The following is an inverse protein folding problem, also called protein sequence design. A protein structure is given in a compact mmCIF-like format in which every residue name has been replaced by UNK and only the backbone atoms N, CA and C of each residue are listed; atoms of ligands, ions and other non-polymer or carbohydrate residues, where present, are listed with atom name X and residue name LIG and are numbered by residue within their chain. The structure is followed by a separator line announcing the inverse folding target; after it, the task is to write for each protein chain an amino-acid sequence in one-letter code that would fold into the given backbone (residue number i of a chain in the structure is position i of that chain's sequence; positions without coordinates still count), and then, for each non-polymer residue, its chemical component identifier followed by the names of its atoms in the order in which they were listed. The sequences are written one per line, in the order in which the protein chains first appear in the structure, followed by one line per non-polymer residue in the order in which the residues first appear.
data_IF_995907715822
#
_entry.id   IF_995907715822
#
_cell.length_a   1.000
_cell.length_b   1.000
_cell.length_c   1.000
_cell.angle_alpha   90.00
_cell.angle_beta   90.00
_cell.angle_gamma   90.00
#
_symmetry.space_group_name_H-M   'P 1'
#
loop_
_entity.id
_entity.type
_entity.pdbx_description
1 polymer ?
#
# COMPACT_ATOMS: atom_id res chain seq x y z
N UNK A 1 0.22 16.96 -13.66
CA UNK A 1 -0.35 15.79 -13.89
C UNK A 1 0.00 14.63 -13.84
N UNK A 2 0.86 13.16 -14.13
CA UNK A 2 1.36 12.57 -14.36
C UNK A 2 0.16 11.83 -14.65
N UNK A 3 -0.05 11.69 -16.39
CA UNK A 3 -0.75 10.76 -16.98
C UNK A 3 0.20 9.00 -16.97
N UNK A 4 0.44 8.67 -15.63
CA UNK A 4 0.73 7.41 -15.19
C UNK A 4 -0.94 6.69 -16.33
N UNK A 5 0.27 5.89 -17.11
CA UNK A 5 -0.95 5.27 -18.00
C UNK A 5 -1.61 3.77 -17.16
N UNK A 6 -2.87 4.59 -15.91
CA UNK A 6 -3.59 3.79 -14.82
C UNK A 6 -3.74 2.30 -15.74
N UNK A 7 -4.29 2.39 -17.05
CA UNK A 7 -4.87 1.05 -17.75
C UNK A 7 -3.47 -0.26 -17.35
N UNK A 8 -2.28 0.09 -17.56
CA UNK A 8 -0.92 -0.88 -17.65
C UNK A 8 -0.99 -1.17 -15.51
N UNK A 9 -1.33 -0.90 -14.95
CA UNK A 9 -1.29 -1.34 -13.22
C UNK A 9 -2.53 -1.89 -13.12
N UNK A 10 -3.55 -1.25 -13.65
CA UNK A 10 -5.01 -2.42 -13.41
C UNK A 10 -4.86 -4.13 -13.48
N UNK A 11 -4.20 -4.42 -14.81
CA UNK A 11 -4.35 -5.85 -14.97
C UNK A 11 -3.39 -6.85 -14.20
N UNK A 12 -1.75 -6.59 -13.84
CA UNK A 12 -1.72 -7.45 -12.24
C UNK A 12 -2.10 -6.82 -11.26
N UNK A 13 -2.63 -6.10 -11.12
CA UNK A 13 -3.90 -5.60 -9.80
C UNK A 13 -5.05 -6.84 -10.08
N UNK A 14 -5.83 -6.71 -11.05
CA UNK A 14 -7.19 -7.74 -11.05
C UNK A 14 -6.32 -9.28 -10.99
N UNK A 15 -5.54 -9.63 -11.59
CA UNK A 15 -4.48 -10.41 -11.52
C UNK A 15 -4.94 -11.22 -10.22
N UNK A 16 -4.22 -10.34 -9.22
CA UNK A 16 -3.60 -10.43 -8.01
C UNK A 16 -5.29 -10.97 -7.00
N UNK A 17 -6.24 -9.71 -7.68
CA UNK A 17 -7.36 -9.99 -6.43
C UNK A 17 -7.85 -11.37 -6.88
N UNK A 18 -7.57 -11.76 -8.26
CA UNK A 18 -8.34 -13.10 -8.59
C UNK A 18 -7.32 -14.24 -7.95
N UNK A 19 -5.89 -14.02 -7.78
CA UNK A 19 -5.71 -15.05 -7.14
C UNK A 19 -5.77 -15.22 -5.45
N UNK A 20 -6.50 -14.20 -5.03
CA UNK A 20 -6.33 -14.13 -3.61
C UNK A 20 -7.71 -14.88 -3.65
N UNK A 21 -8.67 -14.42 -4.59
CA UNK A 21 -9.77 -15.14 -4.83
C UNK A 21 -9.79 -17.01 -4.63
N UNK A 22 -9.18 -16.86 -5.59
CA UNK A 22 -8.90 -18.37 -5.67
C UNK A 22 -8.29 -19.44 -4.96
N UNK A 23 -7.10 -18.70 -4.48
CA UNK A 23 -6.95 -19.24 -2.98
C UNK A 23 -7.20 -19.21 -1.71
N UNK A 24 -8.14 -18.27 -1.72
CA UNK A 24 -9.08 -18.13 -0.44
C UNK A 24 -10.14 -19.37 -0.83
N UNK A 25 -10.51 -19.45 -1.68
CA UNK A 25 -11.93 -20.67 -1.90
C UNK A 25 -11.15 -21.88 -1.78
N UNK A 26 -10.28 -22.09 -1.80
CA UNK A 26 -9.40 -23.50 -1.85
C UNK A 26 -8.97 -23.71 -0.85
N UNK A 27 -8.67 -22.78 0.02
CA UNK A 27 -8.07 -22.32 1.11
C UNK A 27 -9.22 -23.20 2.07
N UNK A 28 -10.62 -22.13 1.95
CA UNK A 28 -12.10 -22.63 2.76
C UNK A 28 -12.32 -23.66 2.28
N UNK A 29 -12.15 -24.45 1.27
CA UNK A 29 -12.80 -26.14 0.88
C UNK A 29 -11.96 -27.22 1.72
N UNK A 30 -10.50 -26.54 1.78
CA UNK A 30 -9.71 -27.55 2.69
C UNK A 30 -10.00 -27.02 4.11
N UNK A 31 -10.62 -26.44 4.59
CA UNK A 31 -10.78 -26.47 6.05
C UNK A 31 -11.11 -27.52 6.54
N UNK A 32 -10.18 -27.90 7.54
CA UNK A 32 -10.00 -29.10 8.39
C UNK A 32 -11.60 -29.41 9.50
N UNK A 33 -12.38 -30.26 9.52
CA UNK A 33 -13.20 -30.28 10.29
C UNK A 33 -13.04 -30.12 11.98
N UNK A 34 -13.61 -29.85 12.42
CA UNK A 34 -13.29 -29.83 14.46
C UNK A 34 -13.91 -29.93 15.14
N UNK A 35 -13.41 -31.06 16.17
CA UNK A 35 -14.71 -31.68 17.10
C UNK A 35 -14.86 -30.55 18.31
N UNK A 36 -16.21 -30.41 18.64
CA UNK A 36 -16.62 -29.37 19.28
C UNK A 36 -16.88 -30.20 21.01
N UNK A 37 -17.94 -31.00 20.66
CA UNK A 37 -19.00 -32.20 21.28
C UNK A 37 -18.69 -33.50 20.70
N UNK A 38 -19.39 -34.31 21.63
CA UNK A 38 -19.49 -36.01 21.20
C UNK A 38 -20.33 -36.07 20.29
N UNK A 39 -21.59 -35.91 20.34
CA UNK A 39 -22.21 -35.91 18.87
C UNK A 39 -21.62 -35.36 17.56
N UNK A 40 -21.70 -36.17 16.92
CA UNK A 40 -20.96 -36.07 15.26
C UNK A 40 -21.78 -35.44 14.51
N UNK A 41 -23.03 -35.23 14.46
CA UNK A 41 -24.19 -34.82 13.98
C UNK A 41 -23.99 -33.42 13.73
N UNK A 42 -24.37 -32.99 15.49
CA UNK A 42 -23.89 -31.62 15.81
C UNK A 42 -22.45 -31.02 15.54
N UNK A 43 -21.45 -31.43 15.20
CA UNK A 43 -20.21 -31.68 14.86
C UNK A 43 -20.20 -30.98 13.22
N UNK A 44 -20.58 -31.84 12.43
CA UNK A 44 -20.75 -31.81 11.29
C UNK A 44 -21.62 -30.42 10.60
N UNK A 45 -22.98 -29.81 11.54
CA UNK A 45 -23.63 -29.03 11.33
C UNK A 45 -22.94 -27.74 11.97
N UNK A 46 -22.28 -27.38 12.54
CA UNK A 46 -21.14 -26.30 13.27
C UNK A 46 -20.24 -26.48 12.01
N UNK A 47 -19.65 -27.48 11.55
CA UNK A 47 -18.41 -26.96 10.69
C UNK A 47 -18.85 -27.08 8.89
N UNK A 48 -19.98 -27.25 8.98
CA UNK A 48 -20.40 -26.77 7.49
C UNK A 48 -21.20 -25.41 7.47
N UNK A 49 -21.66 -24.82 8.68
CA UNK A 49 -21.76 -23.24 9.15
C UNK A 49 -21.02 -22.49 9.20
N UNK A 50 -19.83 -22.86 9.65
CA UNK A 50 -18.11 -22.54 9.69
C UNK A 50 -18.14 -22.05 8.26
N UNK A 51 -18.27 -22.89 7.82
CA UNK A 51 -17.11 -23.45 6.05
C UNK A 51 -18.74 -22.26 5.57
N UNK A 52 -19.49 -22.03 5.85
CA UNK A 52 -20.50 -21.22 4.52
C UNK A 52 -20.38 -19.77 5.42
N UNK A 53 -19.99 -19.75 6.38
CA UNK A 53 -19.11 -18.42 7.25
C UNK A 53 -18.41 -17.59 6.54
N UNK A 54 -17.00 -18.87 6.74
CA UNK A 54 -16.33 -18.14 5.80
C UNK A 54 -16.02 -17.86 4.07
N UNK A 55 -16.98 -18.52 3.88
CA UNK A 55 -17.55 -18.06 1.98
C UNK A 55 -18.41 -16.76 1.99
N UNK A 56 -19.33 -16.67 2.58
CA UNK A 56 -19.77 -15.40 2.61
C UNK A 56 -18.74 -14.11 3.24
N UNK A 57 -17.83 -14.01 4.53
CA UNK A 57 -17.28 -13.35 4.59
C UNK A 57 -16.05 -12.73 3.63
N UNK A 58 -15.76 -14.01 2.59
CA UNK A 58 -14.38 -13.56 1.61
C UNK A 58 -15.25 -12.93 0.31
N UNK A 59 -16.32 -13.29 0.46
CA UNK A 59 -17.31 -13.13 -0.80
C UNK A 59 -17.39 -11.71 -0.76
N UNK A 60 -17.99 -11.28 0.26
CA UNK A 60 -17.99 -9.82 0.98
C UNK A 60 -17.00 -9.39 0.62
N UNK A 61 -15.91 -9.31 1.45
CA UNK A 61 -14.97 -8.85 1.28
C UNK A 61 -14.18 -8.43 -0.36
N UNK A 62 -14.36 -9.52 -1.15
CA UNK A 62 -13.63 -9.31 -2.33
C UNK A 62 -14.73 -8.29 -3.02
N UNK A 63 -15.88 -8.33 -2.78
CA UNK A 63 -16.45 -8.36 -3.42
C UNK A 63 -16.64 -6.66 -3.40
N UNK A 64 -16.34 -6.04 -2.25
CA UNK A 64 -16.47 -4.47 -1.58
C UNK A 64 -15.21 -4.06 -2.30
N UNK A 65 -14.24 -4.92 -1.98
CA UNK A 65 -12.51 -4.45 -2.70
C UNK A 65 -12.63 -4.30 -3.52
N UNK A 66 -13.29 -5.03 -4.78
CA UNK A 66 -13.33 -4.88 -5.99
C UNK A 66 -14.29 -3.83 -6.53
N UNK A 67 -15.55 -3.66 -5.77
CA UNK A 67 -16.28 -2.61 -6.24
C UNK A 67 -15.37 -0.74 -6.04
N UNK A 68 -14.55 -0.59 -4.79
CA UNK A 68 -13.99 -0.03 -4.10
C UNK A 68 -12.83 0.29 -5.62
N UNK A 69 -11.64 -0.96 -5.79
CA UNK A 69 -10.77 0.15 -6.63
C UNK A 69 -11.28 0.24 -8.22
N UNK A 70 -12.43 -0.40 -8.84
CA UNK A 70 -13.08 -0.02 -9.85
C UNK A 70 -13.30 1.36 -9.72
N UNK A 71 -14.54 2.00 -8.95
CA UNK A 71 -14.68 3.46 -8.09
C UNK A 71 -13.75 4.52 -8.13
N UNK A 72 -12.55 3.77 -7.13
CA UNK A 72 -11.47 4.94 -7.57
C UNK A 72 -10.88 5.31 -8.86
N UNK A 73 -10.40 4.04 -9.67
CA UNK A 73 -10.15 3.87 -11.02
C UNK A 73 -10.74 4.49 -12.01
N UNK A 74 -12.25 4.70 -12.00
CA UNK A 74 -12.84 5.90 -12.77
C UNK A 74 -12.72 6.80 -12.07
N UNK A 75 -12.53 7.08 -10.82
CA UNK A 75 -12.55 8.37 -10.62
C UNK A 75 -10.97 8.96 -11.18
N UNK A 76 -9.96 7.98 -11.17
CA UNK A 76 -8.27 8.19 -11.91
C UNK A 76 -8.46 8.92 -13.27
N UNK A 77 -9.50 8.12 -14.11
CA UNK A 77 -9.63 8.62 -15.01
C UNK A 77 -10.59 9.47 -15.77
N UNK A 78 -11.08 10.37 -14.26
CA UNK A 78 -11.98 11.77 -14.51
C UNK A 78 -13.19 11.27 -15.41
N UNK A 79 -13.97 9.60 -15.03
CA UNK A 79 -15.15 9.44 -15.30
C UNK A 79 -16.30 9.72 -14.34
N UNK A 80 -15.46 9.25 -12.69
CA UNK A 80 -16.47 9.42 -11.61
C UNK A 80 -15.85 11.13 -11.37
N UNK A 81 -16.95 11.53 -10.25
CA UNK A 81 -16.82 12.70 -9.37
C UNK A 81 -16.63 11.86 -7.84
N UNK A 82 -16.10 13.05 -6.77
CA UNK A 82 -15.59 12.37 -5.72
C UNK A 82 -16.72 12.05 -5.13
N UNK A 83 -17.81 12.50 -5.00
CA UNK A 83 -18.69 11.87 -4.13
C UNK A 83 -18.74 10.25 -4.40
N UNK A 84 -18.64 9.67 -5.62
CA UNK A 84 -18.33 7.94 -5.39
C UNK A 84 -17.61 7.39 -4.85
N UNK A 85 -16.58 8.32 -4.68
CA UNK A 85 -15.68 7.44 -3.65
C UNK A 85 -16.21 7.73 -1.97
N UNK A 86 -16.84 8.65 -1.32
CA UNK A 86 -17.48 8.60 -0.76
C UNK A 86 -18.69 7.54 -0.45
N UNK A 87 -19.01 7.26 -1.09
CA UNK A 87 -20.58 6.22 -1.30
C UNK A 87 -19.84 4.89 -1.63
N UNK A 88 -18.93 4.74 -2.11
CA UNK A 88 -18.08 3.31 -1.94
C UNK A 88 -17.72 2.96 -0.34
N UNK A 89 -16.85 3.95 -0.31
CA UNK A 89 -16.23 3.98 1.32
C UNK A 89 -17.55 3.39 1.99
N UNK A 90 -18.33 4.32 2.58
CA UNK A 90 -19.87 4.09 3.32
C UNK A 90 -20.52 2.21 2.95
N UNK A 91 -20.37 1.89 1.56
CA UNK A 91 -21.10 0.59 1.29
C UNK A 91 -19.67 -0.44 1.63
N UNK A 92 -18.29 0.23 2.17
CA UNK A 92 -17.10 -1.08 2.16
C UNK A 92 -17.32 -0.71 4.15
N UNK A 93 -17.70 0.30 4.58
CA UNK A 93 -17.94 0.36 6.14
C UNK A 93 -19.41 -0.70 6.36
N UNK A 94 -20.48 -0.82 5.59
CA UNK A 94 -21.41 -1.32 5.45
C UNK A 94 -20.82 -3.08 5.53
N UNK A 95 -20.35 -3.40 4.73
CA UNK A 95 -20.15 -4.79 4.56
C UNK A 95 -18.98 -5.04 5.68
N UNK A 96 -18.13 -4.30 5.80
CA UNK A 96 -17.59 -4.66 7.10
C UNK A 96 -18.62 -5.52 8.67
N UNK A 97 -20.11 -4.06 8.71
CA UNK A 97 -20.65 -3.99 9.81
C UNK A 97 -21.47 -5.85 9.40
N UNK A 98 -21.67 -5.74 8.20
CA UNK A 98 -22.20 -7.80 7.97
C UNK A 98 -21.51 -8.66 8.30
N UNK A 99 -20.00 -8.16 7.82
CA UNK A 99 -19.42 -9.55 8.21
C UNK A 99 -18.57 -9.56 9.62
N UNK A 100 -19.36 -8.27 10.44
CA UNK A 100 -19.07 -8.74 11.97
C UNK A 100 -20.44 -9.53 12.70
N UNK A 101 -21.79 -9.21 12.02
CA UNK A 101 -23.02 -9.84 12.41
C UNK A 101 -22.72 -11.12 12.00
N UNK A 102 -22.50 -11.09 10.69
CA UNK A 102 -22.24 -13.40 10.61
C UNK A 102 -21.72 -13.83 10.45
N UNK A 103 -20.21 -13.05 11.44
CA UNK A 103 -19.39 -14.02 12.77
C UNK A 103 -20.01 -14.12 14.06
N UNK A 104 -20.83 -12.79 14.50
CA UNK A 104 -21.64 -12.91 15.87
C UNK A 104 -23.16 -14.38 15.68
N UNK A 105 -23.54 -14.49 14.59
CA UNK A 105 -24.79 -15.08 13.96
C UNK A 105 -24.10 -16.32 13.99
N UNK A 106 -22.70 -17.15 13.24
CA UNK A 106 -21.82 -17.84 13.58
C UNK A 106 -21.69 -18.44 15.26
N UNK A 107 -21.53 -17.30 15.83
CA UNK A 107 -21.52 -17.97 17.19
C UNK A 107 -22.86 -18.15 18.00
N UNK A 108 -24.02 -17.50 17.82
CA UNK A 108 -25.31 -18.08 18.37
C UNK A 108 -26.00 -19.21 17.82
N UNK A 109 -25.58 -19.37 16.30
CA UNK A 109 -26.02 -20.51 16.02
C UNK A 109 -25.10 -21.86 16.42
N UNK A 110 -23.70 -21.62 17.10
CA UNK A 110 -23.46 -22.60 17.06
C UNK A 110 -23.80 -23.30 18.69
N UNK A 111 -24.39 -22.15 19.61
CA UNK A 111 -24.43 -22.21 20.53
C UNK A 111 -25.75 -22.59 20.77
N UNK A 112 -26.69 -22.62 20.02
CA UNK A 112 -28.08 -23.20 19.40
C UNK A 112 -28.14 -24.70 19.15
N UNK A 113 -27.05 -24.70 18.33
CA UNK A 113 -27.17 -26.56 17.94
C UNK A 113 -26.42 -27.14 18.91
N UNK A 114 -25.53 -26.69 19.99
CA UNK A 114 -25.29 -27.41 21.42
C UNK A 114 -26.56 -27.62 21.80
N UNK A 115 -27.18 -26.42 22.18
CA UNK A 115 -28.02 -26.67 23.56
C UNK A 115 -29.04 -27.44 22.66
N UNK A 116 -29.12 -27.54 21.51
CA UNK A 116 -30.56 -28.26 20.86
C UNK A 116 -30.22 -29.76 20.77
N UNK A 117 -28.87 -30.58 20.87
CA UNK A 117 -28.36 -31.73 21.33
C UNK A 117 -28.05 -32.05 22.59
N UNK A 118 -28.11 -31.12 23.98
CA UNK A 118 -27.57 -31.16 25.19
C UNK A 118 -26.42 -31.53 25.43
N UNK A 119 -25.62 -30.64 24.60
CA UNK A 119 -24.01 -30.94 24.12
C UNK A 119 -23.60 -29.91 24.86
N UNK A 120 -22.03 -29.78 25.44
CA UNK A 120 -21.33 -28.44 25.68
C UNK A 120 -19.87 -28.62 24.83
N UNK A 121 -19.71 -27.17 24.21
CA UNK A 121 -18.24 -27.02 23.35
C UNK A 121 -17.25 -27.49 24.61
N UNK A 122 -16.49 -28.73 24.86
CA UNK A 122 -15.13 -28.53 25.22
C UNK A 122 -14.38 -28.08 24.31
N UNK A 123 -13.55 -27.24 24.89
CA UNK A 123 -12.51 -26.96 24.45
C UNK A 123 -11.39 -27.71 25.07
N UNK A 124 -10.68 -28.48 24.14
CA UNK A 124 -9.32 -29.42 24.96
C UNK A 124 -8.54 -28.18 24.72
N UNK A 125 -8.47 -28.08 26.24
CA UNK A 125 -7.69 -27.11 26.99
C UNK A 125 -6.09 -27.66 26.81
N UNK A 126 -5.43 -27.46 25.67
CA UNK A 126 -4.09 -26.70 25.64
C UNK A 126 -3.30 -25.81 26.03
N UNK A 127 -3.99 -25.09 27.00
CA UNK A 127 -3.31 -24.04 27.29
C UNK A 127 -1.69 -23.83 27.75
N UNK A 128 -0.84 -24.84 27.98
CA UNK A 128 0.80 -25.36 27.73
C UNK A 128 0.72 -25.52 25.98
N UNK A 129 0.27 -25.26 25.16
CA UNK A 129 0.69 -25.32 23.97
C UNK A 129 0.38 -23.59 23.46
N UNK A 130 -0.04 -22.65 24.11
CA UNK A 130 -0.23 -20.90 24.43
C UNK A 130 1.10 -20.49 24.93
N UNK A 131 1.55 -19.95 24.02
CA UNK A 131 2.94 -19.24 24.65
C UNK A 131 2.76 -17.80 24.09
N UNK A 132 3.15 -16.74 24.98
CA UNK A 132 3.03 -15.52 24.85
C UNK A 132 4.35 -15.15 23.97
N UNK A 133 4.37 -14.91 22.43
CA UNK A 133 5.22 -14.22 21.44
C UNK A 133 5.77 -12.94 21.16
N UNK A 134 6.23 -12.58 20.37
CA UNK A 134 6.85 -11.16 20.41
C UNK A 134 5.71 -10.54 19.26
N UNK A 135 4.62 -10.94 18.85
CA UNK A 135 3.63 -10.18 18.23
C UNK A 135 2.38 -11.10 18.75
N UNK A 136 2.02 -11.30 20.36
CA UNK A 136 1.05 -12.02 21.06
C UNK A 136 0.97 -13.16 20.94
N UNK A 137 0.22 -13.49 21.33
CA UNK A 137 -0.70 -15.00 21.97
C UNK A 137 -0.12 -16.00 20.79
N UNK A 138 1.12 -17.15 20.67
CA UNK A 138 1.49 -18.15 19.84
C UNK A 138 1.38 -19.09 20.17
N UNK A 139 0.52 -19.97 18.94
CA UNK A 139 0.33 -21.67 19.62
C UNK A 139 1.80 -22.45 19.32
N UNK A 140 2.53 -23.66 20.13
CA UNK A 140 3.94 -23.85 19.66
C UNK A 140 3.90 -25.48 20.15
N UNK A 141 3.14 -26.50 19.47
CA UNK A 141 2.90 -27.56 19.64
C UNK A 141 3.84 -28.62 18.67
N UNK A 142 4.89 -29.42 18.70
CA UNK A 142 5.42 -30.43 17.72
C UNK A 142 4.75 -31.70 17.63
N UNK A 143 3.94 -31.90 18.44
CA UNK A 143 3.39 -33.03 18.08
C UNK A 143 1.85 -32.78 17.20
N UNK A 144 1.03 -31.95 17.09
CA UNK A 144 0.17 -31.07 16.39
C UNK A 144 0.82 -31.58 15.07
N UNK A 145 0.59 -32.25 13.97
CA UNK A 145 0.48 -32.17 12.60
C UNK A 145 0.15 -30.67 11.64
N UNK A 146 -0.70 -30.08 12.36
CA UNK A 146 -1.21 -28.88 11.93
C UNK A 146 -0.52 -27.33 11.53
N UNK A 147 0.02 -27.14 10.23
CA UNK A 147 0.52 -25.55 10.55
C UNK A 147 -0.30 -24.62 10.79
N UNK A 148 -1.64 -24.82 10.63
CA UNK A 148 -2.54 -23.32 10.87
C UNK A 148 -3.74 -24.17 12.10
N UNK A 149 -3.73 -23.90 12.87
CA UNK A 149 -5.01 -24.41 14.20
C UNK A 149 -5.66 -22.94 14.38
N UNK A 150 -7.25 -23.66 14.78
CA UNK A 150 -7.79 -22.45 15.35
C UNK A 150 -7.71 -22.38 16.58
N UNK A 151 -7.70 -20.99 16.65
CA UNK A 151 -7.72 -19.94 18.06
C UNK A 151 -8.90 -20.79 18.72
N UNK A 152 -9.42 -20.40 20.11
CA UNK A 152 -10.02 -21.36 21.00
C UNK A 152 -11.39 -20.83 21.15
N UNK A 153 -11.85 -20.01 20.00
CA UNK A 153 -12.83 -19.70 19.25
C UNK A 153 -13.86 -20.17 18.26
N UNK A 154 -12.43 -21.00 17.59
CA UNK A 154 -12.51 -21.80 15.78
C UNK A 154 -12.89 -20.90 15.03
N UNK A 155 -13.02 -19.19 15.11
CA UNK A 155 -13.46 -18.28 14.02
C UNK A 155 -12.01 -17.84 13.18
N UNK A 156 -11.06 -17.48 14.40
CA UNK A 156 -9.36 -16.68 13.50
C UNK A 156 -8.87 -18.38 13.66
N UNK A 157 -7.60 -18.36 12.54
CA UNK A 157 -6.72 -19.44 12.44
C UNK A 157 -5.36 -18.73 13.22
N UNK A 158 -4.40 -19.60 13.88
CA UNK A 158 -3.21 -18.92 14.29
C UNK A 158 -2.36 -20.09 13.37
N UNK A 159 -0.75 -19.81 13.35
CA UNK A 159 0.30 -20.74 12.87
C UNK A 159 0.84 -21.16 13.77
N UNK A 160 0.76 -22.95 13.91
CA UNK A 160 1.93 -23.52 15.17
C UNK A 160 3.45 -23.46 14.59
N UNK A 161 4.03 -22.40 15.25
CA UNK A 161 4.93 -21.91 15.07
C UNK A 161 6.01 -23.27 15.43
N UNK A 162 5.78 -24.39 16.20
CA UNK A 162 6.61 -25.86 15.75
C UNK A 162 7.06 -25.98 14.21
N UNK A 163 5.96 -25.88 13.27
CA UNK A 163 6.15 -26.42 12.36
C UNK A 163 6.96 -25.30 10.93
N UNK A 164 7.73 -26.31 10.39
CA UNK A 164 8.67 -25.66 8.93
C UNK A 164 7.64 -24.38 7.99
N UNK A 165 6.34 -24.95 8.10
CA UNK A 165 5.79 -24.20 7.11
C UNK A 165 5.53 -22.69 7.80
N UNK A 166 5.17 -22.65 8.98
CA UNK A 166 5.27 -21.37 9.58
C UNK A 166 6.68 -20.44 9.51
N UNK A 167 7.67 -21.17 9.74
CA UNK A 167 9.14 -20.72 8.95
C UNK A 167 8.99 -20.39 7.52
N UNK A 168 8.85 -21.13 6.76
CA UNK A 168 8.60 -20.44 5.00
C UNK A 168 7.66 -19.51 5.28
N UNK A 169 6.90 -19.53 6.00
CA UNK A 169 5.47 -18.27 5.63
C UNK A 169 6.01 -17.36 5.99
N UNK A 170 6.99 -16.86 7.29
CA UNK A 170 7.23 -15.60 7.81
C UNK A 170 8.99 -15.10 6.88
N UNK A 171 9.64 -16.30 6.59
CA UNK A 171 10.50 -15.89 5.76
C UNK A 171 10.43 -15.27 4.82
N UNK A 172 9.17 -16.05 3.82
CA UNK A 172 8.88 -15.28 2.42
C UNK A 172 8.03 -14.01 2.76
N UNK A 173 7.41 -13.55 4.18
CA UNK A 173 6.74 -12.42 4.28
C UNK A 173 7.67 -11.81 4.29
N UNK A 174 8.71 -11.57 5.33
CA UNK A 174 10.25 -11.39 5.58
C UNK A 174 10.84 -10.37 4.45
N UNK A 175 11.10 -11.70 3.18
CA UNK A 175 11.54 -11.18 2.06
C UNK A 175 10.86 -10.46 1.45
N UNK A 176 9.19 -10.43 1.14
CA UNK A 176 8.37 -9.81 0.18
C UNK A 176 8.98 -8.47 0.59
N UNK A 177 8.69 -8.32 2.17
CA UNK A 177 8.51 -6.37 2.57
C UNK A 177 10.03 -6.39 2.36
N UNK A 178 10.99 -6.74 2.47
CA UNK A 178 12.56 -6.54 2.02
C UNK A 178 12.76 -5.98 0.94
N UNK A 179 12.62 -6.95 0.24
CA UNK A 179 12.39 -7.07 -1.48
C UNK A 179 11.63 -5.73 -1.80
N UNK A 180 10.62 -5.42 -1.42
CA UNK A 180 9.76 -4.15 -1.51
C UNK A 180 10.32 -2.93 -0.96
N UNK A 181 10.89 -2.68 0.08
CA UNK A 181 11.65 -1.28 0.52
C UNK A 181 13.17 -1.06 -0.18
N UNK A 182 14.07 -2.58 -0.89
CA UNK A 182 15.02 -2.26 -1.32
C UNK A 182 14.27 -1.51 -2.83
N UNK A 183 13.01 -1.79 -3.47
CA UNK A 183 12.82 -1.40 -4.75
C UNK A 183 12.48 0.27 -4.22
N UNK A 184 11.48 0.03 -3.50
CA UNK A 184 10.79 1.56 -2.78
C UNK A 184 12.45 2.67 -3.01
N UNK A 185 13.25 2.31 -2.20
CA UNK A 185 14.95 2.88 -1.78
C UNK A 185 15.85 2.80 -2.86
N UNK A 186 16.05 1.83 -3.41
CA UNK A 186 16.68 1.42 -4.65
C UNK A 186 16.77 1.97 -5.57
N UNK A 187 15.25 1.84 -6.04
CA UNK A 187 15.20 2.36 -7.53
C UNK A 187 15.15 3.81 -8.01
N UNK A 188 14.91 5.00 -6.95
CA UNK A 188 15.25 6.38 -7.52
C UNK A 188 16.66 6.00 -7.45
N UNK A 189 17.87 5.58 -6.19
CA UNK A 189 19.24 6.31 -6.02
C UNK A 189 19.27 5.69 -7.57
N UNK A 190 18.88 4.04 -8.21
CA UNK A 190 19.59 4.20 -9.11
C UNK A 190 19.55 4.99 -10.07
N UNK A 191 18.11 5.35 -10.37
CA UNK A 191 18.47 6.44 -11.40
C UNK A 191 19.35 7.52 -11.19
N UNK A 192 19.13 7.85 -9.81
CA UNK A 192 19.96 8.91 -9.74
C UNK A 192 21.66 8.59 -10.26
N UNK A 193 22.22 7.70 -10.19
CA UNK A 193 23.17 7.01 -10.77
C UNK A 193 23.45 7.00 -12.05
N UNK A 194 22.30 6.93 -12.28
CA UNK A 194 22.57 6.76 -14.13
C UNK A 194 22.38 7.69 -14.65
N UNK A 195 21.94 9.06 -14.19
CA UNK A 195 21.48 10.46 -14.61
C UNK A 195 20.14 10.11 -15.33
N UNK A 196 19.01 9.56 -14.78
CA UNK A 196 17.83 9.29 -15.24
C UNK A 196 17.04 9.85 -14.62
N UNK A 197 17.03 10.40 -13.66
CA UNK A 197 16.16 10.83 -11.95
C UNK A 197 15.49 12.21 -12.33
N UNK A 198 15.71 13.34 -13.22
CA UNK A 198 15.50 14.99 -13.58
C UNK A 198 16.63 15.11 -14.91
N UNK A 199 15.41 15.45 -16.04
CA UNK A 199 16.37 15.84 -17.36
C UNK A 199 15.56 17.35 -17.67
N UNK A 200 16.26 18.11 -17.51
CA UNK A 200 15.98 19.44 -17.62
C UNK A 200 15.89 20.03 -19.11
N UNK A 201 14.93 20.22 -19.96
CA UNK A 201 14.71 20.76 -21.42
C UNK A 201 13.73 21.71 -21.80
N UNK A 202 14.43 22.45 -22.90
CA UNK A 202 13.64 23.64 -23.11
C UNK A 202 12.53 23.30 -24.44
N UNK A 203 11.40 23.47 -24.22
CA UNK A 203 10.08 23.22 -25.54
C UNK A 203 9.51 23.94 -25.46
N UNK A 204 9.01 24.51 -26.84
CA UNK A 204 7.86 25.23 -26.85
C UNK A 204 7.64 26.69 -25.72
N UNK A 205 8.94 27.70 -25.91
CA UNK A 205 9.05 28.95 -24.50
C UNK A 205 8.80 28.22 -23.70
N UNK A 206 8.71 27.44 -23.09
CA UNK A 206 8.87 26.34 -21.47
C UNK A 206 10.09 26.20 -21.00
N UNK A 207 10.11 25.99 -20.04
CA UNK A 207 11.14 25.06 -19.10
C UNK A 207 10.61 23.49 -18.53
N UNK A 208 10.81 22.50 -19.37
CA UNK A 208 10.29 21.20 -18.87
C UNK A 208 11.53 21.13 -18.14
N UNK A 209 10.89 20.10 -16.76
CA UNK A 209 11.07 19.69 -15.65
C UNK A 209 10.80 17.97 -15.48
N UNK A 210 11.43 17.07 -16.54
CA UNK A 210 11.09 16.36 -16.50
C UNK A 210 11.26 14.86 -15.04
N UNK A 211 10.77 13.96 -14.92
CA UNK A 211 10.75 12.91 -13.90
C UNK A 211 10.26 11.50 -14.00
N UNK A 212 10.69 10.63 -13.41
CA UNK A 212 9.78 9.53 -13.19
C UNK A 212 8.87 9.62 -12.40
N UNK A 213 9.16 10.20 -11.10
CA UNK A 213 8.94 11.00 -10.22
C UNK A 213 7.29 12.03 -10.80
N UNK A 214 7.92 13.26 -11.25
CA UNK A 214 7.05 14.43 -11.29
C UNK A 214 7.62 15.02 -13.31
N UNK A 215 6.04 15.37 -13.01
CA UNK A 215 6.21 16.26 -14.38
C UNK A 215 5.95 17.91 -14.33
N UNK A 216 6.87 18.96 -14.41
CA UNK A 216 6.56 20.30 -14.51
C UNK A 216 6.97 21.55 -16.01
N UNK A 217 6.07 22.44 -15.99
CA UNK A 217 6.44 23.02 -16.79
C UNK A 217 6.38 24.84 -16.24
N UNK A 218 7.90 25.56 -16.80
CA UNK A 218 7.67 27.08 -16.59
C UNK A 218 7.83 27.51 -17.27
N UNK A 219 6.31 28.54 -17.89
CA UNK A 219 7.18 29.41 -18.59
C UNK A 219 7.78 30.34 -19.25
N UNK A 220 9.00 30.92 -19.53
CA UNK A 220 9.89 31.56 -19.88
C UNK A 220 9.02 33.10 -20.16
N UNK A 221 7.97 33.55 -20.33
CA UNK A 221 8.04 34.47 -20.38
C UNK A 221 7.02 35.08 -19.24
N UNK A 222 7.41 34.37 -17.79
CA UNK A 222 7.45 34.93 -16.90
C UNK A 222 8.29 35.12 -16.17
N UNK A 223 9.88 34.82 -16.53
CA UNK A 223 10.62 34.63 -15.97
C UNK A 223 11.19 36.31 -15.79
N UNK A 224 11.25 36.69 -14.47
CA UNK A 224 11.75 37.78 -14.01
C UNK A 224 13.42 38.09 -14.11
N UNK A 225 13.69 37.39 -13.23
CA UNK A 225 15.30 36.97 -12.91
C UNK A 225 15.63 35.56 -12.96
N UNK A 226 17.41 35.53 -13.23
CA UNK A 226 17.73 33.92 -13.13
C UNK A 226 18.84 34.13 -12.24
N UNK A 227 19.07 33.17 -11.16
CA UNK A 227 20.36 32.72 -10.60
C UNK A 227 20.71 31.53 -10.59
N UNK A 228 21.96 31.53 -10.21
CA UNK A 228 22.68 29.93 -10.03
C UNK A 228 23.33 30.11 -8.51
N UNK A 229 23.15 29.08 -7.86
CA UNK A 229 23.73 28.74 -6.53
C UNK A 229 24.13 27.47 -6.12
N UNK A 230 25.17 26.87 -5.27
CA UNK A 230 25.61 25.91 -4.85
C UNK A 230 25.15 25.30 -4.06
N UNK A 231 24.72 26.73 -2.59
CA UNK A 231 23.73 26.35 -1.64
C UNK A 231 22.80 27.29 -1.50
N UNK A 232 21.72 26.76 -0.84
CA UNK A 232 20.13 26.75 -0.60
C UNK A 232 20.06 27.67 0.51
N UNK A 233 20.99 27.11 1.73
CA UNK A 233 20.66 27.54 3.21
C UNK A 233 20.03 26.49 3.52
N UNK A 234 19.58 26.92 5.04
CA UNK A 234 18.34 25.84 5.70
C UNK A 234 17.04 26.20 5.13
N UNK A 235 16.52 25.41 4.86
CA UNK A 235 15.17 25.39 4.18
C UNK A 235 13.88 23.97 4.77
N UNK A 236 13.13 24.56 5.32
CA UNK A 236 11.87 23.87 5.56
C UNK A 236 10.78 23.58 4.97
N UNK A 237 10.32 21.79 4.16
CA UNK A 237 9.05 21.54 3.78
C UNK A 237 8.16 22.35 3.99
N UNK A 238 6.86 22.61 3.55
CA UNK A 238 5.81 22.84 3.91
C UNK A 238 4.78 21.91 3.34
N UNK A 239 4.54 21.40 2.28
CA UNK A 239 4.44 20.56 1.61
C UNK A 239 4.41 19.89 0.08
N UNK A 240 4.48 18.59 0.10
CA UNK A 240 5.79 17.96 -0.61
C UNK A 240 6.22 16.75 -0.37
N UNK A 241 7.25 16.27 -1.50
CA UNK A 241 7.89 14.69 -1.08
C UNK A 241 9.59 15.22 -0.71
N UNK A 242 10.15 14.70 0.01
CA UNK A 242 11.72 14.83 0.22
C UNK A 242 11.67 13.08 0.32
N UNK A 243 12.87 12.57 -0.28
CA UNK A 243 13.25 11.07 -0.18
C UNK A 243 14.62 11.11 0.15
N UNK A 244 15.44 12.52 0.12
CA UNK A 244 17.11 12.57 -0.15
C UNK A 244 17.68 12.84 -1.24
N UNK A 245 17.40 11.86 -1.97
CA UNK A 245 17.28 11.75 -3.77
C UNK A 245 17.14 12.68 -4.42
N UNK A 246 15.35 12.56 -4.14
CA UNK A 246 14.77 13.81 -5.29
C UNK A 246 13.97 14.66 -4.19
N UNK A 247 13.35 15.64 -4.24
CA UNK A 247 12.50 16.67 -3.36
C UNK A 247 11.61 17.16 -4.45
N UNK A 248 10.58 17.30 -4.01
CA UNK A 248 9.63 18.62 -4.81
C UNK A 248 8.29 18.82 -3.99
N UNK A 249 8.00 20.21 -4.39
CA UNK A 249 7.25 20.60 -3.92
C UNK A 249 7.31 22.11 -2.80
N UNK A 250 6.45 22.27 -1.87
CA UNK A 250 6.66 23.86 -1.60
C UNK A 250 7.80 23.91 -0.63
N UNK A 251 8.54 24.73 -0.23
CA UNK A 251 9.60 24.51 0.78
C UNK A 251 9.72 26.64 1.28
N UNK A 252 10.24 26.76 2.27
CA UNK A 252 10.77 28.08 3.00
C UNK A 252 12.19 27.93 3.15
N UNK A 253 12.99 28.65 2.23
CA UNK A 253 14.14 28.76 2.71
C UNK A 253 14.03 30.47 3.41
N UNK A 254 15.60 30.62 4.00
CA UNK A 254 15.70 31.69 4.36
C UNK A 254 16.03 32.55 3.78
N UNK A 255 16.77 32.31 2.69
CA UNK A 255 17.31 33.25 2.21
C UNK A 255 16.30 33.67 1.06
N UNK A 256 15.49 32.74 0.53
CA UNK A 256 14.59 32.75 -0.91
C UNK A 256 12.94 33.11 -0.52
N UNK A 257 12.41 32.73 0.98
CA UNK A 257 11.55 32.46 0.98
C UNK A 257 10.84 31.73 0.90
N UNK A 258 9.31 31.21 0.19
CA UNK A 258 8.25 30.10 -0.01
C UNK A 258 8.92 30.07 -1.72
N UNK A 259 9.34 28.73 -1.90
CA UNK A 259 9.32 28.62 -3.11
C UNK A 259 9.06 26.94 -3.30
N UNK A 260 8.84 26.49 -4.97
CA UNK A 260 8.63 25.14 -5.44
C UNK A 260 9.38 24.72 -6.12
N UNK A 261 9.72 23.70 -5.14
CA UNK A 261 10.90 23.21 -5.31
C UNK A 261 11.08 21.89 -6.20
N UNK A 262 11.90 21.76 -7.39
CA UNK A 262 11.95 19.95 -8.33
C UNK A 262 13.76 19.63 -8.69
N UNK A 263 13.82 19.25 -7.46
CA UNK A 263 15.13 18.66 -7.19
C UNK A 263 16.10 17.51 -7.57
N UNK A 264 17.19 17.23 -7.98
CA UNK A 264 17.40 16.15 -7.88
C UNK A 264 18.91 16.22 -6.37
N UNK A 265 18.57 15.67 -5.14
CA UNK A 265 19.00 16.56 -3.79
C UNK A 265 20.11 16.22 -3.78
N UNK A 266 20.64 15.41 -4.70
CA UNK A 266 22.21 14.96 -4.25
C UNK A 266 23.17 15.88 -5.37
N UNK A 267 22.20 16.34 -6.09
CA UNK A 267 23.73 16.95 -6.85
C UNK A 267 23.53 18.54 -6.52
N UNK A 268 24.61 19.08 -6.23
CA UNK A 268 24.79 20.65 -5.87
C UNK A 268 25.24 21.33 -7.49
N UNK A 269 23.98 21.81 -7.46
CA UNK A 269 24.08 22.86 -8.55
C UNK A 269 22.54 23.56 -8.82
N UNK A 270 21.70 24.67 -8.42
CA UNK A 270 20.45 24.79 -7.98
C UNK A 270 20.38 26.01 -9.19
N UNK A 271 19.26 25.83 -10.18
CA UNK A 271 18.84 27.30 -10.87
C UNK A 271 17.63 27.69 -10.24
N UNK A 272 17.89 28.97 -9.43
CA UNK A 272 16.44 29.82 -8.68
C UNK A 272 16.02 30.53 -10.16
N UNK A 273 14.61 30.76 -10.34
CA UNK A 273 13.71 31.08 -10.72
C UNK A 273 13.21 32.20 -10.83
N UNK A 274 13.25 33.21 -10.55
CA UNK A 274 12.06 33.83 -9.98
C UNK A 274 10.87 34.22 -11.16
N UNK A 275 9.86 34.47 -10.90
CA UNK A 275 8.94 34.58 -11.90
C UNK A 275 7.83 35.71 -10.92
N UNK A 276 6.98 36.39 -11.48
CA UNK A 276 6.18 37.18 -10.97
C UNK A 276 4.63 36.57 -9.74
N UNK A 277 4.59 35.82 -9.85
CA UNK A 277 3.89 34.67 -8.89
C UNK A 277 4.77 33.67 -8.03
N UNK A 278 5.61 32.95 -8.39
CA UNK A 278 6.31 32.43 -7.65
C UNK A 278 7.85 32.19 -7.67
N UNK A 279 8.95 31.82 -6.77
CA UNK A 279 10.25 31.50 -7.04
C UNK A 279 10.36 29.79 -7.14
N UNK A 280 10.76 29.57 -8.45
CA UNK A 280 11.03 27.93 -8.63
C UNK A 280 12.64 27.83 -8.49
N UNK A 281 13.39 26.63 -7.74
CA UNK A 281 14.21 25.76 -7.32
C UNK A 281 14.50 24.62 -8.45
N UNK A 282 15.51 24.64 -8.95
CA UNK A 282 15.47 23.33 -9.50
C UNK A 282 16.79 23.22 -10.44
N UNK A 283 17.14 22.01 -10.57
CA UNK A 283 18.42 21.15 -10.52
C UNK A 283 17.95 20.47 -11.94
N UNK A 284 19.18 19.51 -12.72
CA UNK A 284 19.18 18.14 -13.30
C UNK A 284 20.22 17.67 -12.35
N UNK A 285 20.01 16.31 -12.70
CA UNK A 285 20.87 15.07 -11.95
C UNK A 285 22.57 14.93 -12.30
N UNK A 286 23.10 15.66 -13.24
CA UNK A 286 23.62 16.09 -13.42
C UNK A 286 24.25 17.60 -13.35
N UNK A 287 25.56 18.10 -12.56
CA UNK A 287 26.08 19.75 -12.34
C UNK A 287 26.64 20.18 -13.64
N UNK A 288 26.87 19.71 -14.64
CA UNK A 288 27.43 20.31 -15.97
C UNK A 288 26.36 20.69 -16.61
N UNK A 289 25.09 19.31 -16.60
CA UNK A 289 24.29 19.76 -17.52
C UNK A 289 23.00 20.89 -16.98
N UNK A 290 23.17 21.12 -15.58
CA UNK A 290 22.38 22.08 -14.86
C UNK A 290 23.44 23.60 -15.18
N UNK A 291 24.72 23.54 -15.17
CA UNK A 291 25.44 24.54 -15.90
C UNK A 291 24.99 24.85 -17.00
N UNK A 292 25.11 24.33 -18.23
CA UNK A 292 24.41 24.06 -19.72
C UNK A 292 23.35 24.45 -19.44
N UNK A 293 22.01 24.18 -18.91
CA UNK A 293 21.17 24.38 -18.95
C UNK A 293 20.98 26.21 -18.85
N UNK A 294 21.30 26.39 -17.47
CA UNK A 294 21.34 27.98 -17.24
C UNK A 294 21.79 28.87 -18.08
N UNK A 295 23.04 28.40 -19.01
CA UNK A 295 23.19 29.33 -20.09
C UNK A 295 22.80 29.62 -21.03
N UNK A 296 22.17 27.90 -21.44
CA UNK A 296 20.88 28.35 -22.31
C UNK A 296 19.48 29.50 -22.54
N UNK A 297 19.18 29.38 -20.91
CA UNK A 297 18.08 30.11 -20.21
C UNK A 297 18.84 31.60 -20.32
N UNK A 298 20.17 31.81 -20.14
CA UNK A 298 20.53 33.53 -20.23
C UNK A 298 20.33 33.90 -21.41
N UNK A 299 20.57 33.04 -22.63
CA UNK A 299 20.78 33.42 -24.13
C UNK A 299 19.05 33.44 -24.87
N UNK A 300 18.31 33.07 -23.91
CA UNK A 300 17.53 33.58 -24.65
C UNK A 300 15.82 34.73 -23.87
N UNK A 301 16.73 35.46 -22.59
CA UNK A 301 16.11 36.05 -21.98
C UNK A 301 16.37 37.35 -22.58
#
# INVERSE_FOLDING_TARGET
MIKYKADVIIYPFIILQMIILLTGLIFIKKLRIQTFCENNEANIMINLNRKQVFYDCLFCLTLSDALFNLVIQLYLLEMFKFIYIIFVTILSFITTILMLYKIKDYHNKKTELLSHYNECSYSLSSDDCWKIGLMGPAYYNPYDPRTLVSMPGGMQLTFNTAKKGYRYFIIGFISVILCFLIWIFGYPYYLDVTNNIVDLSLQNNKIIVTSEFYNFDIDIAKIERLEITNNLGDGKRINGTDTGIYAKGEYRFEKYGDCKVYLASLHKCYIIIYTKDDIYIINDDDIEDTKSFYQQLKTKQ
#
